data_IF_965748281727
#
_entry.id   IF_965748281727
#
_cell.length_a   1.000
_cell.length_b   1.000
_cell.length_c   1.000
_cell.angle_alpha   90.00
_cell.angle_beta   90.00
_cell.angle_gamma   90.00
#
_symmetry.space_group_name_H-M   'P 1'
#
loop_
_entity.id
_entity.type
_entity.pdbx_description
1 polymer ?
#
# COMPACT_ATOMS: atom_id res chain seq x y z
N UNK A 1 7.18 6.40 33.14
CA UNK A 1 8.50 6.32 32.81
C UNK A 1 8.24 4.85 31.61
N UNK A 2 8.16 3.85 31.69
CA UNK A 2 8.04 2.30 31.24
C UNK A 2 7.12 2.73 29.93
N UNK A 3 5.82 2.61 30.68
CA UNK A 3 4.75 3.17 29.59
C UNK A 3 4.73 4.49 28.71
N UNK A 4 5.22 5.34 28.97
CA UNK A 4 5.38 6.57 27.85
C UNK A 4 6.04 6.32 26.64
N UNK A 5 7.44 5.39 27.07
CA UNK A 5 8.03 4.95 26.11
C UNK A 5 7.86 4.41 25.32
N UNK A 6 7.31 3.28 25.77
CA UNK A 6 6.75 2.10 24.98
C UNK A 6 5.43 2.74 24.12
N UNK A 7 5.06 3.59 24.32
CA UNK A 7 3.66 3.92 23.63
C UNK A 7 4.39 4.98 22.55
N UNK A 8 5.55 5.66 22.87
CA UNK A 8 5.94 6.62 22.22
C UNK A 8 7.03 5.67 20.70
N UNK A 9 7.37 4.61 21.32
CA UNK A 9 8.46 3.37 20.48
C UNK A 9 6.72 3.22 19.61
N UNK A 10 5.91 2.90 20.10
CA UNK A 10 4.93 2.07 19.16
C UNK A 10 4.09 3.60 17.86
N UNK A 11 4.30 4.60 18.64
CA UNK A 11 3.66 5.98 17.99
C UNK A 11 4.65 5.47 16.64
N UNK A 12 6.32 5.28 16.76
CA UNK A 12 7.44 5.57 15.85
C UNK A 12 6.90 4.67 14.82
N UNK A 13 6.70 3.18 15.02
CA UNK A 13 6.47 2.43 14.34
C UNK A 13 5.32 2.53 13.36
N UNK A 14 4.20 2.62 14.00
CA UNK A 14 2.89 3.36 13.09
C UNK A 14 3.18 4.15 12.08
N UNK A 15 3.87 5.01 12.51
CA UNK A 15 4.46 6.35 11.42
C UNK A 15 5.04 5.51 10.51
N UNK A 16 5.61 4.51 10.83
CA UNK A 16 7.20 3.88 9.84
C UNK A 16 5.96 3.19 8.50
N UNK A 17 4.81 2.85 9.22
CA UNK A 17 4.24 1.58 8.59
C UNK A 17 3.05 2.64 7.73
N UNK A 18 3.01 3.50 8.15
CA UNK A 18 1.98 4.33 7.56
C UNK A 18 2.49 5.61 6.29
N UNK A 19 3.81 5.91 6.31
CA UNK A 19 4.73 6.08 5.42
C UNK A 19 4.87 5.22 4.13
N UNK A 20 5.43 3.77 5.14
CA UNK A 20 5.70 2.52 3.86
C UNK A 20 4.32 2.69 3.07
N UNK A 21 2.86 2.53 3.89
CA UNK A 21 1.62 1.83 2.97
C UNK A 21 1.44 2.99 2.09
N UNK A 22 1.50 4.53 2.30
CA UNK A 22 1.12 5.35 1.24
C UNK A 22 2.09 5.36 0.22
N UNK A 23 3.59 5.28 0.06
CA UNK A 23 4.38 4.63 -0.97
C UNK A 23 3.99 3.70 -1.73
N UNK A 24 3.45 2.46 -0.63
CA UNK A 24 2.91 1.68 -1.85
C UNK A 24 1.35 1.58 -2.65
N UNK A 25 0.55 2.75 -1.91
CA UNK A 25 -0.95 3.13 -2.03
C UNK A 25 -0.48 4.02 -3.77
N UNK A 26 0.21 4.63 -3.61
CA UNK A 26 1.27 5.98 -4.90
C UNK A 26 1.61 4.96 -6.00
N UNK A 27 2.39 4.26 -5.56
CA UNK A 27 2.77 3.50 -6.80
C UNK A 27 1.70 2.77 -7.49
N UNK A 28 0.77 1.92 -6.82
CA UNK A 28 -0.57 1.25 -7.34
C UNK A 28 -1.45 2.09 -8.31
N UNK A 29 -1.78 3.38 -7.52
CA UNK A 29 -2.16 4.20 -8.15
C UNK A 29 -1.61 4.42 -9.66
N UNK A 30 -0.31 4.81 -9.76
CA UNK A 30 0.59 4.97 -11.06
C UNK A 30 0.00 3.88 -11.85
N UNK A 31 0.20 2.43 -11.26
CA UNK A 31 0.15 1.34 -12.62
C UNK A 31 -1.27 1.11 -12.82
N UNK A 32 -1.99 2.00 -12.01
CA UNK A 32 -3.83 1.66 -12.39
C UNK A 32 -3.90 3.10 -13.38
N UNK A 33 -3.56 4.12 -13.52
CA UNK A 33 -3.75 5.24 -13.97
C UNK A 33 -3.15 4.89 -15.94
N UNK A 34 -1.55 4.31 -15.65
CA UNK A 34 -0.93 3.33 -16.73
C UNK A 34 -1.92 2.32 -17.58
N UNK A 35 -2.87 1.77 -16.99
CA UNK A 35 -3.57 0.90 -17.26
C UNK A 35 -4.96 1.07 -18.04
N UNK A 36 -5.12 2.10 -17.54
CA UNK A 36 -6.60 3.02 -17.59
C UNK A 36 -6.01 3.81 -19.25
N UNK A 37 -4.64 4.36 -19.16
CA UNK A 37 -4.27 4.91 -20.27
C UNK A 37 -4.21 4.03 -21.48
N UNK A 38 -3.67 2.51 -20.93
CA UNK A 38 -3.62 1.92 -22.25
C UNK A 38 -4.79 1.22 -23.04
N UNK A 39 -6.33 1.02 -21.84
CA UNK A 39 -6.98 0.54 -21.96
C UNK A 39 -8.23 1.67 -22.92
N UNK A 40 -8.25 3.05 -22.88
CA UNK A 40 -8.26 3.79 -23.53
C UNK A 40 -7.65 3.72 -24.84
N UNK A 41 -6.51 3.72 -24.99
CA UNK A 41 -5.82 3.61 -26.52
C UNK A 41 -5.99 2.35 -27.12
N UNK A 42 -6.85 1.10 -26.44
CA UNK A 42 -7.17 0.17 -26.72
C UNK A 42 -8.84 -0.01 -27.81
N UNK A 43 -9.54 1.22 -27.48
CA UNK A 43 -10.42 1.84 -27.92
C UNK A 43 -10.63 2.19 -29.66
N UNK A 44 -9.34 2.51 -29.79
CA UNK A 44 -9.02 3.65 -30.30
C UNK A 44 -8.55 2.29 -31.55
N UNK A 45 -7.46 2.13 -31.23
CA UNK A 45 -6.62 0.44 -31.52
C UNK A 45 -7.31 0.06 -32.52
N UNK A 46 -8.46 -0.34 -32.03
CA UNK A 46 -9.62 -1.29 -32.55
C UNK A 46 -10.55 -0.69 -34.01
N UNK A 47 -10.20 0.82 -34.43
CA UNK A 47 -10.60 1.47 -35.03
C UNK A 47 -9.79 1.35 -36.66
N UNK A 48 -8.53 0.88 -35.97
CA UNK A 48 -7.32 0.66 -37.00
C UNK A 48 -6.32 2.16 -37.11
N UNK A 49 -6.07 2.79 -36.13
CA UNK A 49 -5.73 4.05 -35.78
C UNK A 49 -4.30 3.22 -35.05
N UNK A 50 -3.06 3.57 -35.96
CA UNK A 50 -1.61 3.45 -36.34
C UNK A 50 -0.93 4.12 -34.98
N UNK A 51 -1.13 5.49 -34.48
CA UNK A 51 -0.66 5.87 -33.31
C UNK A 51 -1.44 5.34 -32.00
N UNK A 52 -3.06 5.22 -31.77
CA UNK A 52 -3.22 4.62 -30.54
C UNK A 52 -3.01 3.06 -30.30
N UNK A 53 -2.72 2.14 -31.82
CA UNK A 53 -1.46 1.03 -31.16
C UNK A 53 -0.38 1.32 -30.79
N UNK A 54 0.78 2.16 -30.78
CA UNK A 54 2.09 3.00 -30.08
C UNK A 54 2.16 3.06 -29.26
N UNK A 55 0.98 3.97 -28.97
CA UNK A 55 0.79 4.88 -27.53
C UNK A 55 -0.08 3.64 -26.45
N UNK A 56 -1.17 2.84 -27.05
CA UNK A 56 -1.31 1.80 -26.34
C UNK A 56 0.18 0.88 -25.45
N UNK A 57 0.84 0.24 -26.54
CA UNK A 57 2.28 -0.13 -26.32
C UNK A 57 2.65 0.22 -25.42
N UNK A 58 3.09 1.87 -25.61
CA UNK A 58 3.73 2.52 -23.99
C UNK A 58 3.04 2.78 -23.08
N UNK A 59 1.99 2.88 -22.94
CA UNK A 59 1.30 2.82 -21.51
C UNK A 59 1.45 1.62 -21.06
N UNK A 60 1.60 0.11 -21.82
CA UNK A 60 1.71 -1.11 -21.27
C UNK A 60 3.10 -1.18 -20.75
N UNK A 61 4.16 -1.19 -21.41
CA UNK A 61 5.66 -1.21 -21.20
C UNK A 61 5.71 -0.83 -20.07
N UNK A 62 5.22 0.88 -19.71
CA UNK A 62 5.75 1.63 -18.50
C UNK A 62 4.90 0.81 -17.27
N UNK A 63 3.64 0.41 -17.55
CA UNK A 63 2.95 -0.35 -16.30
C UNK A 63 3.77 -1.59 -15.89
N UNK A 64 4.29 -2.52 -16.91
CA UNK A 64 5.30 -3.24 -16.63
C UNK A 64 5.89 -2.97 -15.91
N UNK A 65 6.75 -1.67 -16.36
CA UNK A 65 8.39 -1.13 -15.76
C UNK A 65 7.83 -0.89 -14.11
N UNK A 66 6.94 -0.97 -13.77
CA UNK A 66 6.43 0.15 -12.66
C UNK A 66 6.04 -0.65 -12.32
N UNK A 67 5.77 -1.86 -12.05
CA UNK A 67 4.77 -3.43 -11.33
C UNK A 67 6.26 -3.95 -10.66
N UNK A 68 7.13 -4.02 -10.93
CA UNK A 68 8.39 -4.34 -9.97
C UNK A 68 8.60 -3.30 -8.50
N UNK A 69 8.47 -2.38 -8.79
CA UNK A 69 9.08 -1.16 -7.62
C UNK A 69 7.32 -1.03 -7.19
N UNK A 70 6.40 -1.69 -7.76
CA UNK A 70 5.09 -1.40 -6.69
C UNK A 70 4.81 -2.94 -6.07
N UNK A 71 6.01 -4.14 -6.15
CA UNK A 71 5.88 -4.95 -5.69
C UNK A 71 6.76 -4.87 -4.69
N UNK A 72 8.21 -3.51 -4.50
CA UNK A 72 9.29 -3.38 -3.60
C UNK A 72 8.63 -2.98 -2.66
N UNK A 73 7.77 -1.80 -2.57
CA UNK A 73 7.04 -0.73 -2.15
C UNK A 73 5.63 -1.85 -0.78
N UNK A 74 5.40 -2.43 -1.55
CA UNK A 74 4.17 -3.09 -0.86
C UNK A 74 5.21 -4.76 0.13
N UNK A 75 6.37 -4.99 -0.04
CA UNK A 75 7.06 -5.75 0.36
C UNK A 75 7.71 -4.95 1.42
N UNK A 76 7.62 -3.69 1.28
CA UNK A 76 8.61 -2.93 2.35
C UNK A 76 6.99 -2.47 3.27
N UNK A 77 6.10 -2.24 2.95
CA UNK A 77 5.02 -2.07 4.14
C UNK A 77 4.80 -3.47 4.43
N UNK A 78 4.94 -4.65 3.63
CA UNK A 78 4.01 -5.88 4.69
C UNK A 78 5.53 -5.79 5.91
N UNK A 79 6.73 -5.46 5.31
CA UNK A 79 7.59 -5.72 6.55
C UNK A 79 7.30 -4.65 8.03
N UNK A 80 7.06 -3.55 7.58
CA UNK A 80 6.44 -2.48 8.54
C UNK A 80 5.35 -3.15 9.32
N UNK A 81 4.30 -4.01 8.77
CA UNK A 81 3.34 -4.25 9.33
C UNK A 81 3.59 -5.41 10.77
N UNK A 82 4.33 -6.38 9.52
CA UNK A 82 5.02 -7.33 10.74
C UNK A 82 5.77 -6.85 11.53
N UNK A 83 6.73 -5.57 11.62
CA UNK A 83 7.46 -5.28 12.65
C UNK A 83 6.14 -4.66 14.05
N UNK A 84 5.09 -3.97 13.42
CA UNK A 84 4.02 -3.37 14.12
C UNK A 84 3.45 -5.02 14.96
N UNK A 85 2.82 -6.35 14.25
CA UNK A 85 2.51 -7.35 15.16
C UNK A 85 3.39 -7.60 16.32
N UNK A 86 5.09 -8.07 15.90
CA UNK A 86 5.73 -8.37 17.36
C UNK A 86 5.49 -7.44 18.40
N UNK A 87 5.16 -6.50 18.31
CA UNK A 87 4.64 -5.47 19.57
C UNK A 87 3.70 -4.88 19.73
N UNK A 88 2.34 -6.68 19.62
CA UNK A 88 1.16 -6.85 20.69
C UNK A 88 0.47 -5.65 19.79
N UNK A 89 0.24 -5.31 18.67
CA UNK A 89 -0.36 -3.72 18.40
C UNK A 89 -1.99 -4.75 17.83
N UNK A 90 -2.88 -5.21 17.93
CA UNK A 90 -3.99 -5.72 17.23
C UNK A 90 -4.55 -4.63 16.31
N UNK A 91 -3.68 -4.66 15.23
CA UNK A 91 -4.00 -4.40 13.63
C UNK A 91 -4.97 -5.39 13.41
N UNK A 92 -6.42 -5.19 13.31
CA UNK A 92 -7.13 -6.29 12.59
C UNK A 92 -7.11 -6.81 11.32
N UNK A 93 -5.47 -6.91 11.25
CA UNK A 93 -5.11 -7.30 9.80
C UNK A 93 -4.14 -8.50 10.15
N UNK A 94 -4.38 -9.92 9.32
CA UNK A 94 -3.56 -11.13 9.17
C UNK A 94 -2.61 -10.79 7.98
N UNK A 95 -1.39 -10.07 8.49
CA UNK A 95 -0.69 -9.87 7.61
C UNK A 95 0.60 -10.83 7.15
N UNK A 96 -0.16 -12.21 7.85
CA UNK A 96 0.55 -13.28 7.28
C UNK A 96 -0.64 -13.68 5.56
N UNK A 97 -1.82 -13.40 5.76
CA UNK A 97 -2.50 -13.64 4.32
C UNK A 97 -2.42 -12.28 3.77
N UNK A 98 -2.01 -11.19 3.73
CA UNK A 98 -1.85 -10.10 3.06
C UNK A 98 -0.26 -10.56 2.24
N UNK A 99 0.27 -11.06 2.80
CA UNK A 99 1.83 -11.40 2.74
C UNK A 99 1.89 -12.67 1.40
N UNK A 100 0.98 -13.93 1.61
CA UNK A 100 0.85 -14.98 0.64
C UNK A 100 -0.04 -14.31 -0.26
N UNK A 101 -0.74 -13.33 -0.47
CA UNK A 101 -1.47 -12.84 -1.68
C UNK A 101 -0.71 -12.38 -2.87
N UNK A 102 0.10 -11.15 -1.74
CA UNK A 102 1.13 -10.36 -2.35
C UNK A 102 2.33 -10.76 -3.34
N UNK A 103 2.73 -11.94 -2.57
CA UNK A 103 3.58 -12.95 -3.26
C UNK A 103 2.64 -13.58 -4.69
N UNK A 104 2.18 -14.07 -4.15
CA UNK A 104 0.90 -15.03 -5.57
C UNK A 104 0.88 -14.34 -6.30
N UNK A 105 -0.39 -12.83 -5.72
CA UNK A 105 -0.68 -12.22 -6.68
C UNK A 105 0.31 -11.85 -7.92
N UNK A 106 1.86 -11.12 -7.34
CA UNK A 106 2.84 -10.57 -7.68
C UNK A 106 3.07 -11.02 -8.87
N UNK A 107 3.37 -12.53 -8.49
CA UNK A 107 4.24 -13.34 -9.71
C UNK A 107 3.38 -14.28 -10.68
N UNK A 108 1.74 -14.10 -10.14
CA UNK A 108 1.36 -14.26 -11.36
C UNK A 108 0.89 -13.23 -12.51
N UNK A 109 0.71 -12.23 -11.76
CA UNK A 109 0.10 -10.57 -12.21
C UNK A 109 1.24 -10.55 -13.47
N UNK A 110 2.78 -10.59 -13.20
CA UNK A 110 3.52 -10.23 -14.20
C UNK A 110 3.71 -11.34 -15.10
N UNK A 111 3.65 -12.62 -14.63
CA UNK A 111 3.82 -13.49 -15.16
C UNK A 111 2.38 -14.02 -16.69
N UNK A 112 1.33 -13.21 -15.85
CA UNK A 112 0.16 -13.11 -17.19
C UNK A 112 0.20 -12.11 -17.91
N UNK A 113 0.48 -11.17 -17.31
CA UNK A 113 0.68 -9.83 -17.94
C UNK A 113 1.58 -9.87 -19.37
N UNK A 114 2.81 -10.17 -19.09
CA UNK A 114 3.68 -10.39 -19.83
C UNK A 114 3.25 -11.24 -21.39
N UNK A 115 2.75 -12.51 -20.72
CA UNK A 115 1.95 -13.34 -21.63
C UNK A 115 0.64 -13.15 -22.62
N UNK A 116 -0.21 -12.69 -21.79
CA UNK A 116 -1.81 -13.10 -22.35
C UNK A 116 -2.03 -11.19 -22.47
N UNK A 117 -1.71 -10.05 -22.21
CA UNK A 117 -1.66 -8.73 -22.11
C UNK A 117 -3.38 -8.24 -21.81
N UNK A 118 -3.95 -8.60 -20.73
CA UNK A 118 -4.67 -8.81 -20.20
C UNK A 118 -4.85 -7.68 -19.20
N UNK A 119 -5.17 -6.28 -19.90
CA UNK A 119 -5.37 -5.02 -19.10
C UNK A 119 -6.32 -5.18 -18.39
N UNK A 120 -7.77 -5.45 -18.37
CA UNK A 120 -8.89 -5.38 -17.43
C UNK A 120 -8.90 -6.26 -16.27
N UNK A 121 -8.39 -7.56 -16.51
CA UNK A 121 -7.96 -8.03 -15.55
C UNK A 121 -7.01 -7.81 -14.11
N UNK A 122 -6.07 -7.59 -14.64
CA UNK A 122 -4.93 -6.89 -14.26
C UNK A 122 -4.94 -5.36 -13.38
N UNK A 123 -5.80 -4.99 -14.30
CA UNK A 123 -6.56 -3.07 -13.36
C UNK A 123 -7.16 -3.69 -12.25
N UNK A 124 -8.35 -4.96 -12.14
CA UNK A 124 -9.18 -5.21 -11.30
C UNK A 124 -8.38 -5.76 -10.22
N UNK A 125 -6.89 -6.13 -10.10
CA UNK A 125 -6.54 -7.24 -9.61
C UNK A 125 -5.41 -6.18 -8.17
N UNK A 126 -5.10 -5.41 -9.57
CA UNK A 126 -3.99 -3.78 -8.91
C UNK A 126 -5.17 -3.33 -7.99
N UNK A 127 -6.24 -2.74 -8.54
CA UNK A 127 -7.24 -2.16 -7.96
C UNK A 127 -7.68 -2.54 -6.65
N UNK A 128 -8.00 -3.90 -6.34
CA UNK A 128 -8.24 -4.88 -5.35
C UNK A 128 -7.50 -4.92 -4.50
N UNK A 129 -5.69 -4.36 -4.70
CA UNK A 129 -4.91 -4.40 -3.86
C UNK A 129 -4.42 -3.11 -3.46
N UNK A 130 -4.86 -1.97 -3.91
CA UNK A 130 -5.09 -0.63 -3.89
C UNK A 130 -5.96 -0.69 -2.59
N UNK A 131 -7.07 -1.17 -2.29
CA UNK A 131 -8.17 -0.92 -1.78
C UNK A 131 -7.91 -1.35 -0.32
N UNK A 132 -7.59 -2.66 -0.28
CA UNK A 132 -7.22 -3.63 0.49
C UNK A 132 -5.97 -2.46 1.58
N UNK A 133 -4.76 -1.98 1.12
CA UNK A 133 -3.85 -0.78 1.55
C UNK A 133 -4.37 0.25 2.36
N UNK A 134 -5.50 0.69 1.47
CA UNK A 134 -6.21 1.91 1.96
C UNK A 134 -7.08 1.98 2.64
N UNK A 135 -7.18 0.74 3.25
CA UNK A 135 -8.44 -0.13 4.60
C UNK A 135 -7.40 -0.12 5.78
N UNK A 136 -6.56 -0.83 5.46
CA UNK A 136 -4.77 -0.78 6.06
C UNK A 136 -4.53 0.76 6.38
N UNK A 137 -4.37 1.69 6.00
CA UNK A 137 -3.97 2.48 6.25
C UNK A 137 -5.05 3.67 6.67
N UNK A 138 -6.21 3.65 6.90
CA UNK A 138 -6.91 3.85 7.33
C UNK A 138 -7.30 3.59 9.39
N UNK A 139 -7.17 2.42 9.31
CA UNK A 139 -6.93 1.32 10.22
C UNK A 139 -5.81 1.77 11.23
N UNK A 140 -4.59 2.41 10.92
CA UNK A 140 -3.31 2.42 10.97
C UNK A 140 -3.58 4.00 12.15
N UNK A 141 -3.71 5.01 10.53
CA UNK A 141 -4.79 6.44 11.15
C UNK A 141 -5.40 6.74 12.58
N UNK A 142 -5.99 5.45 12.05
CA UNK A 142 -6.81 5.28 13.92
C UNK A 142 -6.41 5.20 14.67
N UNK A 143 -5.50 3.96 15.04
CA UNK A 143 -4.38 3.74 15.86
C UNK A 143 -3.71 4.65 16.37
N UNK A 144 -3.12 6.00 15.34
CA UNK A 144 -2.10 6.33 15.59
C UNK A 144 -3.08 7.76 16.52
N UNK A 145 -4.16 7.80 15.96
CA UNK A 145 -5.16 9.09 16.87
C UNK A 145 -4.84 9.01 18.47
N UNK A 146 -5.57 7.87 18.58
CA UNK A 146 -5.49 6.92 19.71
C UNK A 146 -5.06 6.77 20.66
N UNK A 147 -3.56 6.53 20.18
CA UNK A 147 -2.68 6.74 20.57
C UNK A 147 -1.83 8.03 21.56
N UNK A 148 -2.18 8.85 20.12
CA UNK A 148 -1.61 10.39 20.43
C UNK A 148 -2.52 10.85 21.27
N UNK A 149 -3.69 10.37 21.69
CA UNK A 149 -4.83 10.44 23.13
C UNK A 149 -4.56 10.55 24.35
N UNK A 150 -3.67 8.92 23.96
CA UNK A 150 -3.40 8.58 24.93
C UNK A 150 -1.66 9.33 25.83
N UNK A 151 -0.99 9.41 25.05
CA UNK A 151 0.32 9.81 25.33
C UNK A 151 -0.09 11.46 26.15
N UNK A 152 -0.64 11.95 25.16
CA UNK A 152 -1.32 13.39 25.65
C UNK A 152 -1.87 13.97 27.07
N UNK A 153 -2.84 12.55 27.62
CA UNK A 153 -3.01 12.21 28.48
C UNK A 153 -1.94 11.96 30.10
N UNK A 154 -1.29 11.14 29.62
CA UNK A 154 -0.36 10.88 30.47
C UNK A 154 0.65 11.74 30.70
N UNK A 155 1.14 12.38 29.72
CA UNK A 155 2.19 13.77 29.86
C UNK A 155 1.74 14.45 30.73
N UNK A 156 -0.21 15.11 30.32
CA UNK A 156 -0.62 15.83 31.61
C UNK A 156 -0.50 15.46 32.97
N UNK A 157 -1.20 14.15 33.13
CA UNK A 157 -0.79 13.56 34.44
C UNK A 157 0.74 13.50 34.91
N UNK A 158 1.36 13.39 34.63
CA UNK A 158 3.00 13.93 35.24
C UNK A 158 3.10 14.92 35.23
N UNK A 159 2.82 15.94 34.12
CA UNK A 159 3.10 17.26 34.53
C UNK A 159 2.40 17.94 36.15
N UNK A 160 1.43 17.12 35.74
CA UNK A 160 0.67 17.70 37.36
C UNK A 160 1.07 17.19 38.52
N UNK A 161 1.59 15.97 38.48
CA UNK A 161 2.03 15.09 39.75
C UNK A 161 3.37 16.21 39.93
N UNK A 162 4.26 16.24 39.13
CA UNK A 162 5.17 17.35 39.09
C UNK A 162 5.60 18.50 40.00
N UNK A 163 4.01 19.06 39.71
CA UNK A 163 3.77 20.37 40.05
C UNK A 163 2.43 20.39 41.50
N UNK A 164 2.57 19.11 42.32
CA UNK A 164 1.97 18.71 43.56
C UNK A 164 2.87 18.62 44.35
#
# INVERSE_FOLDING_TARGET
>A
MEKLDFNTIIQKEINEALISGRQAKLVLEEVISLLNEAGNWGKWDMYGDRNAKYAKKRAMDRAVRTLPNAKHKINMFIKEMKDLGENDINVNLNPIQFNNFTDFFFDNLISDWIVQQKIVSTKNDVSRTHAYIERILLSLEQESKDLDHKLTGLNNKRESMLLS
#
